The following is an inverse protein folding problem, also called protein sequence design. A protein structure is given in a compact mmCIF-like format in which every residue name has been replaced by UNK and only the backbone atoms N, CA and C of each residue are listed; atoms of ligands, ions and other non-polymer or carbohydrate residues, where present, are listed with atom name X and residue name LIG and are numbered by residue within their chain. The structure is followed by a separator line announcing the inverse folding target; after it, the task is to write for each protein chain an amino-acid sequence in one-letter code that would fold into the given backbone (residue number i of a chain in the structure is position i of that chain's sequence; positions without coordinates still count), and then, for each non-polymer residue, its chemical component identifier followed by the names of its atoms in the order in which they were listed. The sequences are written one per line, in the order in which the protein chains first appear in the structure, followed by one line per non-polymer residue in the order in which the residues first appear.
data_IF_012735224428
#
_entry.id   IF_012735224428
#
_cell.length_a   1.000
_cell.length_b   1.000
_cell.length_c   1.000
_cell.angle_alpha   90.00
_cell.angle_beta   90.00
_cell.angle_gamma   90.00
#
_symmetry.space_group_name_H-M   'P 1'
#
loop_
_entity.id
_entity.type
_entity.pdbx_description
1 polymer ?
#
# COMPACT_ATOMS: atom_id res chain seq x y z
N UNK A 1 32.30 2.61 1.91
CA UNK A 1 31.16 3.53 2.16
C UNK A 1 30.18 3.37 1.32
N UNK A 2 29.51 3.09 1.58
CA UNK A 2 28.33 2.73 0.61
C UNK A 2 26.88 3.36 0.99
N UNK A 3 26.89 4.60 0.21
CA UNK A 3 25.81 5.81 -0.09
C UNK A 3 24.86 5.42 -1.03
N UNK A 4 23.54 4.38 -0.49
CA UNK A 4 22.20 4.34 -1.16
C UNK A 4 21.69 5.51 -0.82
N UNK A 5 21.73 5.94 -2.11
CA UNK A 5 21.06 7.38 -2.85
C UNK A 5 19.44 6.96 -2.28
N UNK A 6 18.67 7.49 -1.05
CA UNK A 6 17.26 6.76 -1.04
C UNK A 6 16.90 8.42 -1.43
N UNK A 7 15.82 8.32 -2.97
CA UNK A 7 15.04 8.97 -3.00
C UNK A 7 13.74 9.16 -2.71
N UNK A 8 13.25 10.12 -1.72
CA UNK A 8 11.70 10.15 -1.10
C UNK A 8 10.89 10.86 -1.96
N UNK A 9 9.48 10.69 -2.61
CA UNK A 9 8.43 11.45 -3.12
C UNK A 9 7.61 11.28 -2.17
N UNK A 10 6.97 12.77 -1.84
CA UNK A 10 6.07 13.27 -1.13
C UNK A 10 4.82 13.38 -1.74
N UNK A 11 3.73 13.14 -1.36
CA UNK A 11 2.07 12.83 -2.00
C UNK A 11 1.63 14.14 -0.36
N UNK A 12 1.12 15.17 -1.07
CA UNK A 12 0.72 16.20 -0.19
C UNK A 12 -0.78 15.70 -0.85
N UNK A 13 -1.60 15.05 0.07
CA UNK A 13 -3.15 15.41 0.02
C UNK A 13 -3.83 15.74 1.04
N UNK A 14 -4.33 16.33 1.36
CA UNK A 14 -5.17 16.79 2.61
C UNK A 14 -6.40 15.89 2.90
N UNK A 15 -6.49 15.00 3.44
CA UNK A 15 -7.23 14.83 4.43
C UNK A 15 -7.15 13.60 5.91
N UNK A 16 -7.24 14.06 6.80
CA UNK A 16 -6.89 12.54 7.65
C UNK A 16 -6.34 12.75 8.57
N UNK A 17 -6.30 13.16 9.78
CA UNK A 17 -5.18 13.27 10.77
C UNK A 17 -4.86 11.74 11.48
N UNK A 18 -3.52 11.34 10.91
CA UNK A 18 -3.06 10.36 11.22
C UNK A 18 -2.22 10.49 12.63
N UNK A 19 -2.37 10.23 13.80
CA UNK A 19 -1.43 9.92 15.22
C UNK A 19 -0.45 8.91 14.83
N UNK A 20 1.17 9.75 15.18
CA UNK A 20 2.37 9.32 14.71
C UNK A 20 2.25 8.37 15.71
N UNK A 21 2.62 7.02 15.34
CA UNK A 21 3.43 5.81 16.84
C UNK A 21 5.18 6.62 16.87
N UNK A 22 5.25 6.78 18.37
CA UNK A 22 6.85 6.82 18.39
C UNK A 22 7.90 5.74 18.38
N UNK A 23 7.37 4.32 17.89
CA UNK A 23 8.16 3.24 18.04
C UNK A 23 9.27 2.89 17.24
N UNK A 24 9.52 3.55 15.85
CA UNK A 24 10.18 3.15 15.08
C UNK A 24 11.69 3.59 15.15
N UNK A 25 12.66 2.98 14.66
CA UNK A 25 14.37 2.69 15.14
C UNK A 25 14.37 4.08 13.86
N UNK A 26 15.71 4.52 14.28
CA UNK A 26 16.52 5.76 13.49
C UNK A 26 16.30 5.21 12.14
N UNK A 27 15.11 6.49 11.60
CA UNK A 27 15.23 6.37 10.29
C UNK A 27 14.63 7.99 9.39
N UNK A 28 15.20 8.38 8.57
CA UNK A 28 14.89 9.54 7.71
C UNK A 28 13.45 9.67 7.19
N UNK A 29 12.29 10.52 8.10
CA UNK A 29 11.14 10.00 7.38
C UNK A 29 10.96 12.00 7.54
N UNK A 30 10.35 11.84 6.29
CA UNK A 30 9.38 13.25 6.02
C UNK A 30 8.17 12.93 5.61
N UNK A 31 7.58 13.88 6.55
CA UNK A 31 5.50 13.97 6.06
C UNK A 31 5.60 15.10 5.91
N UNK A 32 4.49 14.85 4.93
CA UNK A 32 4.01 16.57 4.63
C UNK A 32 2.61 16.56 4.88
N UNK A 33 1.83 17.42 5.92
CA UNK A 33 0.95 17.79 5.85
C UNK A 33 -0.09 18.86 5.64
N UNK A 34 -0.71 18.98 4.52
CA UNK A 34 -1.26 19.78 4.17
C UNK A 34 0.13 20.80 3.64
N UNK A 35 0.12 22.11 3.73
CA UNK A 35 1.36 22.73 3.76
C UNK A 35 2.55 23.08 4.38
N UNK A 36 2.60 21.69 5.77
CA UNK A 36 3.67 21.99 6.29
C UNK A 36 4.72 21.01 6.54
N UNK A 37 5.84 20.50 5.74
CA UNK A 37 6.80 19.67 5.71
C UNK A 37 7.67 19.73 6.97
N UNK A 38 7.44 18.15 7.74
CA UNK A 38 7.93 17.90 9.48
C UNK A 38 9.24 16.72 8.48
N UNK A 39 10.31 16.98 9.22
CA UNK A 39 11.44 16.41 9.16
C UNK A 39 12.58 15.56 10.12
N UNK A 40 12.01 14.37 9.83
CA UNK A 40 12.48 13.46 11.58
C UNK A 40 13.83 12.97 10.99
N UNK A 41 14.60 13.47 11.46
CA UNK A 41 16.44 12.69 11.31
C UNK A 41 16.70 11.73 12.12
N UNK A 42 18.21 11.42 11.75
CA UNK A 42 18.47 9.93 12.24
C UNK A 42 18.43 10.15 14.07
N UNK A 43 18.87 11.35 14.18
CA UNK A 43 18.45 11.15 15.71
C UNK A 43 17.40 11.36 16.52
N UNK A 44 16.08 11.68 15.64
CA UNK A 44 15.13 11.74 16.01
C UNK A 44 14.80 13.10 16.37
N UNK A 45 15.47 13.92 16.37
CA UNK A 45 15.10 15.32 16.03
C UNK A 45 14.49 15.81 15.11
N UNK A 46 13.40 16.62 15.21
CA UNK A 46 12.34 17.28 14.32
C UNK A 46 12.24 18.38 14.37
N UNK A 47 12.24 18.83 12.90
CA UNK A 47 11.54 20.18 12.26
C UNK A 47 10.99 19.99 11.50
N UNK A 48 9.98 21.21 11.63
CA UNK A 48 8.73 21.41 10.90
C UNK A 48 8.42 22.45 10.57
N UNK A 49 8.55 22.89 8.77
CA UNK A 49 7.90 24.49 8.40
C UNK A 49 6.88 24.65 7.39
N UNK A 50 6.47 25.79 7.50
CA UNK A 50 5.00 25.84 6.45
C UNK A 50 5.81 26.09 4.95
N UNK A 51 5.26 25.35 4.17
CA UNK A 51 5.66 25.96 2.88
C UNK A 51 4.82 26.51 2.34
N UNK A 52 5.09 27.65 1.62
CA UNK A 52 4.14 28.53 0.69
C UNK A 52 4.40 28.34 -0.88
N UNK A 53 3.52 28.46 -1.56
CA UNK A 53 3.70 28.53 -3.18
C UNK A 53 3.15 29.64 -3.59
N UNK A 54 4.44 30.63 -3.92
CA UNK A 54 4.10 32.24 -4.72
C UNK A 54 3.41 31.58 -5.90
N UNK A 55 2.63 32.94 -6.25
CA UNK A 55 1.84 32.48 -7.52
C UNK A 55 2.73 32.50 -8.95
N UNK A 56 3.79 33.09 -8.20
CA UNK A 56 5.25 32.53 -9.47
C UNK A 56 5.91 31.27 -9.58
N UNK A 57 4.82 30.09 -8.69
CA UNK A 57 5.20 28.97 -8.56
C UNK A 57 6.35 28.09 -7.49
N UNK A 58 7.16 29.49 -7.60
CA UNK A 58 8.03 29.32 -6.25
C UNK A 58 7.66 28.91 -4.85
N UNK A 59 8.59 28.07 -4.52
CA UNK A 59 7.91 27.16 -2.94
C UNK A 59 8.84 27.55 -1.78
N UNK A 60 8.70 28.52 -0.83
CA UNK A 60 9.36 28.92 0.54
C UNK A 60 9.18 28.10 1.99
N UNK A 61 10.12 27.82 2.52
CA UNK A 61 11.30 27.35 2.03
C UNK A 61 11.75 26.36 0.94
N UNK A 62 12.84 26.49 0.62
CA UNK A 62 13.46 25.95 -0.61
C UNK A 62 14.17 25.01 -0.24
N UNK A 63 14.60 24.97 1.48
CA UNK A 63 15.74 24.65 1.84
C UNK A 63 15.27 23.87 3.64
N UNK A 64 15.16 23.04 4.23
CA UNK A 64 14.91 22.20 5.32
C UNK A 64 15.88 21.41 5.76
N UNK A 65 16.15 21.98 6.67
CA UNK A 65 17.66 20.99 7.19
C UNK A 65 18.53 21.31 6.15
N UNK A 66 19.29 19.70 5.70
CA UNK A 66 20.39 19.16 4.44
C UNK A 66 19.36 19.36 3.51
N UNK A 67 17.92 19.55 3.37
CA UNK A 67 17.15 19.21 2.26
C UNK A 67 17.37 20.48 1.35
N UNK A 68 17.50 20.43 0.31
CA UNK A 68 17.35 21.30 -1.31
C UNK A 68 15.55 20.83 -1.89
N UNK A 69 14.94 21.28 -2.15
CA UNK A 69 14.27 21.55 -2.97
C UNK A 69 14.22 21.97 -4.36
N UNK A 70 14.33 20.40 -5.29
CA UNK A 70 14.86 20.73 -6.33
C UNK A 70 13.81 21.16 -7.47
N UNK A 71 12.24 21.07 -7.06
CA UNK A 71 11.35 21.28 -7.97
C UNK A 71 9.97 21.24 -7.12
N UNK A 72 9.18 22.27 -7.90
CA UNK A 72 7.24 21.79 -7.90
C UNK A 72 7.02 22.17 -9.59
N UNK A 73 5.80 21.37 -9.39
CA UNK A 73 5.22 21.43 -10.75
C UNK A 73 3.78 21.06 -9.87
N UNK A 74 2.80 22.20 -10.41
CA UNK A 74 1.55 21.72 -10.75
C UNK A 74 1.18 21.10 -11.66
N UNK A 75 -0.03 20.34 -11.26
CA UNK A 75 -0.51 19.06 -12.70
C UNK A 75 0.66 19.10 -13.53
N UNK A 76 2.23 18.29 -12.72
CA UNK A 76 2.79 17.13 -14.37
C UNK A 76 2.60 16.05 -14.28
N UNK A 77 2.99 15.23 -15.59
CA UNK A 77 2.95 14.12 -16.19
C UNK A 77 3.89 13.59 -16.00
N UNK A 78 4.14 12.96 -14.70
CA UNK A 78 5.17 11.74 -14.55
C UNK A 78 5.46 10.96 -15.23
N UNK A 79 6.34 10.91 -16.32
CA UNK A 79 6.97 9.32 -16.78
C UNK A 79 7.75 9.04 -16.03
N UNK A 80 8.01 7.37 -15.91
CA UNK A 80 9.03 6.74 -15.44
C UNK A 80 9.26 5.53 -16.63
N UNK A 81 10.69 5.44 -17.20
CA UNK A 81 11.46 4.84 -17.88
C UNK A 81 12.28 4.56 -17.33
N UNK A 82 12.76 3.19 -17.37
CA UNK A 82 14.08 2.49 -17.67
C UNK A 82 14.87 2.58 -18.34
N UNK A 83 16.45 2.76 -18.72
CA UNK A 83 16.84 2.77 -19.32
C UNK A 83 18.03 1.50 -19.16
N UNK A 84 18.79 0.90 -19.65
CA UNK A 84 19.89 -0.20 -19.71
C UNK A 84 21.22 0.50 -19.98
N UNK A 85 22.09 0.05 -19.09
CA UNK A 85 23.39 0.25 -18.49
C UNK A 85 23.89 1.22 -17.45
N UNK A 86 22.97 1.09 -16.37
CA UNK A 86 23.07 1.11 -15.07
C UNK A 86 24.70 0.87 -14.30
N UNK A 87 25.30 0.98 -13.27
CA UNK A 87 26.72 0.78 -12.72
C UNK A 87 26.43 -0.43 -11.85
N UNK A 88 24.85 -0.64 -11.81
CA UNK A 88 25.12 -1.91 -10.95
C UNK A 88 23.70 -2.74 -11.29
N UNK A 89 23.86 -4.03 -11.23
CA UNK A 89 22.49 -5.30 -11.21
C UNK A 89 21.61 -4.63 -10.61
N UNK A 90 20.84 -4.44 -11.59
CA UNK A 90 18.69 -3.79 -11.05
C UNK A 90 18.12 -4.36 -12.84
N UNK A 91 17.38 -5.61 -12.07
CA UNK A 91 16.83 -6.44 -13.31
C UNK A 91 15.48 -5.62 -13.34
N UNK A 92 15.10 -5.21 -14.68
CA UNK A 92 13.82 -4.38 -14.98
C UNK A 92 13.44 -5.57 -16.12
N UNK A 93 11.71 -5.37 -16.10
CA UNK A 93 10.78 -5.82 -16.67
C UNK A 93 10.02 -5.18 -17.25
N UNK A 94 9.64 -4.81 -18.83
CA UNK A 94 8.36 -3.93 -19.10
C UNK A 94 7.42 -5.15 -20.05
N UNK A 95 6.34 -5.32 -19.10
CA UNK A 95 4.96 -5.92 -19.73
C UNK A 95 4.21 -4.86 -20.52
N UNK A 96 3.41 -5.63 -21.23
CA UNK A 96 2.65 -5.34 -22.25
C UNK A 96 1.52 -5.97 -21.88
N UNK A 97 0.25 -5.60 -21.39
CA UNK A 97 -1.37 -5.92 -21.39
C UNK A 97 -2.34 -5.57 -21.94
N UNK A 98 -2.36 -6.14 -22.45
CA UNK A 98 -3.43 -6.48 -23.82
C UNK A 98 -4.68 -6.68 -23.50
N UNK A 99 -6.18 -5.74 -23.14
CA UNK A 99 -7.33 -6.37 -23.31
C UNK A 99 -7.92 -6.01 -24.20
N UNK A 100 -8.97 -7.16 -24.98
CA UNK A 100 -9.73 -6.87 -26.19
C UNK A 100 -10.81 -6.18 -25.56
N UNK A 101 -11.65 -6.36 -24.33
CA UNK A 101 -12.63 -6.13 -24.49
C UNK A 101 -12.49 -4.76 -24.11
N UNK A 102 -11.31 -3.58 -23.30
CA UNK A 102 -10.75 -2.32 -23.10
C UNK A 102 -10.82 -1.52 -24.50
N UNK A 103 -10.21 -2.38 -25.31
CA UNK A 103 -9.72 -1.83 -26.79
C UNK A 103 -8.16 -1.53 -26.31
N UNK A 104 -7.39 -1.98 -25.30
CA UNK A 104 -6.45 -1.27 -24.93
C UNK A 104 -5.41 -1.48 -24.61
N UNK A 105 -4.16 -1.15 -24.96
CA UNK A 105 -2.86 -2.24 -24.34
C UNK A 105 -2.06 -0.81 -23.62
N UNK A 106 -1.38 -1.54 -22.00
CA UNK A 106 -0.93 -1.24 -21.43
C UNK A 106 0.25 -1.32 -21.34
N UNK A 107 1.48 -0.54 -21.10
CA UNK A 107 2.82 -0.83 -20.91
C UNK A 107 3.24 -0.57 -19.42
N UNK A 108 3.95 -1.42 -19.00
CA UNK A 108 4.26 -1.27 -17.20
C UNK A 108 5.34 -2.11 -17.12
N UNK A 109 6.34 -1.07 -15.74
CA UNK A 109 7.77 -1.39 -15.91
C UNK A 109 7.67 -2.03 -14.03
N UNK A 110 8.12 -3.33 -14.43
CA UNK A 110 8.60 -3.51 -12.88
C UNK A 110 10.35 -4.17 -12.98
N UNK A 111 10.95 -3.31 -11.77
CA UNK A 111 12.51 -3.60 -11.51
C UNK A 111 12.71 -3.95 -10.03
N UNK A 112 13.31 -4.37 -9.89
CA UNK A 112 14.14 -5.24 -8.30
C UNK A 112 13.96 -3.96 -7.58
N UNK A 113 14.77 -2.91 -8.29
CA UNK A 113 14.87 -1.54 -7.29
C UNK A 113 14.50 -0.58 -8.34
N UNK A 114 13.45 0.44 -7.51
CA UNK A 114 13.54 0.37 -6.37
C UNK A 114 12.40 0.17 -6.38
N UNK A 115 11.87 -0.45 -4.32
CA UNK A 115 10.86 -1.28 -4.26
C UNK A 115 9.53 -0.83 -4.46
N UNK A 116 9.65 0.40 -4.70
CA UNK A 116 7.90 0.85 -5.33
C UNK A 116 7.61 0.02 -6.82
N UNK A 117 8.35 -0.21 -7.65
CA UNK A 117 8.66 -0.73 -8.87
C UNK A 117 8.50 -2.24 -8.65
N UNK A 118 9.00 -2.90 -7.52
CA UNK A 118 8.77 -4.48 -7.29
C UNK A 118 7.46 -4.79 -7.79
N UNK A 119 6.24 -4.10 -7.23
CA UNK A 119 4.92 -4.75 -7.21
C UNK A 119 4.14 -3.35 -7.60
N UNK A 120 2.92 -3.39 -8.37
CA UNK A 120 1.97 -2.61 -8.37
C UNK A 120 0.45 -3.42 -8.84
N UNK A 121 -0.40 -2.42 -8.50
CA UNK A 121 -2.09 -2.95 -8.59
C UNK A 121 -2.62 -2.68 -10.15
N UNK A 122 -3.07 -3.37 -10.58
CA UNK A 122 -3.94 -3.61 -11.56
C UNK A 122 -4.93 -3.87 -11.55
N UNK A 123 -6.10 -2.87 -11.34
CA UNK A 123 -7.54 -3.62 -10.75
C UNK A 123 -7.56 -4.37 -9.46
N UNK A 124 -7.58 -5.62 -9.34
CA UNK A 124 -8.04 -6.32 -8.38
C UNK A 124 -7.05 -7.09 -8.33
N UNK A 125 -6.31 -7.05 -8.89
CA UNK A 125 -5.05 -8.12 -8.94
C UNK A 125 -3.40 -7.08 -9.23
N UNK A 126 -2.18 -7.73 -8.83
CA UNK A 126 -1.06 -6.86 -9.08
C UNK A 126 -0.29 -7.98 -9.39
N UNK A 127 1.00 -7.02 -10.42
CA UNK A 127 2.06 -7.45 -11.16
C UNK A 127 3.11 -7.40 -9.85
N UNK A 128 3.75 -8.04 -10.24
CA UNK A 128 5.41 -7.76 -9.23
C UNK A 128 6.41 -9.03 -9.88
N UNK A 129 7.62 -8.48 -9.95
CA UNK A 129 9.22 -8.95 -9.84
C UNK A 129 9.63 -9.61 -9.01
N UNK A 130 9.48 -10.74 -9.06
CA UNK A 130 10.70 -11.79 -7.81
C UNK A 130 11.80 -12.30 -8.63
N UNK A 131 13.03 -12.05 -7.74
CA UNK A 131 13.93 -12.82 -8.12
C UNK A 131 14.33 -13.73 -7.42
N UNK A 132 14.71 -15.43 -7.66
CA UNK A 132 15.14 -16.49 -7.12
C UNK A 132 16.77 -16.68 -6.90
N UNK A 133 16.91 -16.20 -5.86
CA UNK A 133 18.65 -16.02 -5.59
C UNK A 133 19.43 -17.82 -5.60
N UNK A 134 18.16 -19.00 -5.31
CA UNK A 134 18.42 -20.17 -6.11
C UNK A 134 17.43 -20.86 -6.58
N UNK A 135 17.51 -22.38 -7.16
CA UNK A 135 16.57 -23.50 -7.57
C UNK A 135 15.43 -24.05 -6.75
N UNK A 136 15.85 -23.50 -5.42
CA UNK A 136 14.53 -23.86 -4.83
C UNK A 136 13.39 -23.12 -4.09
N UNK A 137 14.43 -21.56 -4.02
CA UNK A 137 13.56 -20.44 -4.03
C UNK A 137 12.65 -20.09 -5.81
N UNK A 138 13.47 -20.57 -6.29
CA UNK A 138 12.96 -20.72 -8.20
C UNK A 138 11.61 -21.24 -7.95
N UNK A 139 12.06 -22.45 -7.67
CA UNK A 139 10.78 -23.49 -7.19
C UNK A 139 9.38 -23.26 -6.61
N UNK A 140 9.95 -22.85 -5.22
CA UNK A 140 8.83 -22.04 -4.66
C UNK A 140 7.86 -20.89 -5.14
N UNK A 141 8.51 -20.01 -5.86
CA UNK A 141 8.22 -19.13 -6.56
C UNK A 141 7.23 -19.66 -7.67
N UNK A 142 7.61 -20.31 -8.24
CA UNK A 142 6.57 -20.98 -9.48
C UNK A 142 5.84 -21.98 -8.94
N UNK A 143 5.89 -22.55 -7.30
CA UNK A 143 4.67 -23.31 -7.05
C UNK A 143 3.55 -22.59 -6.99
N UNK A 144 2.19 -23.28 -6.69
CA UNK A 144 1.34 -22.54 -6.25
C UNK A 144 1.38 -22.34 -5.06
N UNK A 145 0.58 -21.24 -4.31
CA UNK A 145 0.77 -20.95 -2.83
C UNK A 145 0.51 -21.87 -2.03
N UNK A 146 0.49 -22.40 -1.04
CA UNK A 146 0.50 -23.09 -0.03
C UNK A 146 -1.14 -23.16 0.03
N UNK A 147 -2.37 -23.96 0.01
CA UNK A 147 -3.61 -24.13 -0.22
C UNK A 147 -3.80 -23.25 1.65
N UNK A 148 -4.01 -22.18 1.59
CA UNK A 148 -4.07 -21.63 2.84
C UNK A 148 -5.23 -22.62 3.98
N UNK A 149 -4.31 -23.31 4.97
CA UNK A 149 -5.13 -24.41 5.75
C UNK A 149 -6.01 -23.72 7.01
N UNK A 150 -5.32 -22.29 7.34
CA UNK A 150 -5.81 -21.48 8.33
C UNK A 150 -6.22 -20.32 7.65
N UNK A 151 -7.46 -20.00 7.49
CA UNK A 151 -7.80 -18.86 6.58
C UNK A 151 -8.01 -17.65 7.66
N UNK A 152 -8.02 -18.03 8.76
CA UNK A 152 -8.07 -16.76 9.87
C UNK A 152 -6.88 -16.62 10.56
N UNK A 153 -6.21 -17.61 10.13
CA UNK A 153 -4.61 -17.59 10.97
C UNK A 153 -4.58 -18.40 11.80
N UNK A 154 -3.36 -18.96 13.02
CA UNK A 154 -2.76 -19.50 14.14
C UNK A 154 -3.23 -18.82 15.54
N UNK A 155 -3.38 -19.55 16.35
CA UNK A 155 -3.53 -18.66 17.75
C UNK A 155 -2.21 -20.25 18.53
N UNK A 156 -1.44 -19.38 18.95
CA UNK A 156 0.00 -20.19 19.55
C UNK A 156 -0.25 -20.06 20.92
N UNK A 157 -0.61 -20.74 22.25
CA UNK A 157 -0.26 -20.52 23.53
C UNK A 157 0.93 -21.02 24.28
N UNK A 158 1.65 -20.33 24.32
CA UNK A 158 2.48 -20.77 25.87
C UNK A 158 2.14 -20.84 26.99
N UNK A 159 1.99 -22.19 27.78
CA UNK A 159 1.71 -22.59 29.33
C UNK A 159 2.87 -22.63 30.15
N UNK A 160 3.60 -22.03 29.73
CA UNK A 160 4.64 -22.19 30.93
C UNK A 160 5.75 -23.50 30.81
N UNK A 161 5.78 -24.42 31.84
CA UNK A 161 6.68 -25.70 31.41
C UNK A 161 5.68 -27.03 30.83
N UNK A 162 4.53 -26.72 30.24
CA UNK A 162 3.41 -27.72 29.81
C UNK A 162 3.56 -27.31 28.36
N UNK A 163 4.59 -26.89 27.27
CA UNK A 163 4.57 -26.35 26.25
C UNK A 163 4.03 -25.81 25.35
N UNK A 164 3.58 -25.28 24.35
CA UNK A 164 3.46 -24.91 23.70
C UNK A 164 2.23 -25.81 22.76
N UNK A 165 0.65 -24.80 22.85
CA UNK A 165 -0.73 -26.06 22.00
C UNK A 165 -1.05 -24.86 20.75
N UNK A 166 -0.71 -25.04 19.93
CA UNK A 166 -1.55 -24.22 18.21
C UNK A 166 -3.20 -24.84 17.90
N UNK A 167 -3.82 -23.93 17.93
CA UNK A 167 -5.01 -23.59 17.72
C UNK A 167 -5.09 -23.17 15.81
N UNK A 168 -5.98 -23.78 14.80
CA UNK A 168 -6.69 -23.16 13.75
C UNK A 168 -7.62 -22.04 14.31
N UNK A 169 -7.50 -20.93 14.39
CA UNK A 169 -8.74 -19.62 14.45
C UNK A 169 -9.56 -20.27 13.78
N UNK A 170 -10.14 -20.65 12.89
CA UNK A 170 -11.36 -20.94 11.84
C UNK A 170 -12.13 -21.77 12.94
N UNK A 171 -11.11 -23.12 12.81
CA UNK A 171 -11.99 -24.21 13.50
C UNK A 171 -12.56 -24.34 14.95
N UNK A 172 -11.55 -23.18 15.61
CA UNK A 172 -12.03 -22.97 17.24
C UNK A 172 -13.04 -21.65 17.30
N UNK A 173 -13.07 -20.89 16.18
CA UNK A 173 -14.16 -20.04 16.38
C UNK A 173 -15.18 -20.26 16.93
N UNK A 174 -15.95 -19.61 17.83
CA UNK A 174 -16.99 -19.63 18.75
C UNK A 174 -17.10 -21.16 19.52
N UNK A 175 -15.88 -22.00 19.74
CA UNK A 175 -16.21 -23.17 20.35
C UNK A 175 -15.25 -22.39 21.51
N UNK A 176 -15.18 -23.39 23.21
CA UNK A 176 -14.58 -23.55 24.01
C UNK A 176 -13.22 -24.65 23.91
N UNK A 177 -12.13 -24.23 24.08
CA UNK A 177 -10.72 -25.35 24.33
C UNK A 177 -10.15 -24.69 25.70
N UNK A 178 -9.88 -26.33 26.28
CA UNK A 178 -9.35 -26.43 27.47
C UNK A 178 -7.97 -26.45 27.18
N UNK A 179 -7.07 -25.66 27.75
CA UNK A 179 -5.35 -26.24 27.73
C UNK A 179 -5.27 -26.63 28.52
N UNK A 180 -3.91 -27.13 28.80
CA UNK A 180 -3.22 -28.29 29.91
C UNK A 180 -2.72 -27.62 30.70
N UNK A 181 -3.15 -26.51 31.43
CA UNK A 181 -3.03 -25.81 32.62
C UNK A 181 -4.23 -25.20 33.26
N UNK A 182 -5.29 -26.08 32.82
CA UNK A 182 -6.61 -25.86 33.12
C UNK A 182 -7.49 -24.75 32.90
N UNK A 183 -6.66 -23.67 32.04
CA UNK A 183 -7.03 -22.87 31.29
C UNK A 183 -8.07 -22.51 29.97
N UNK A 184 -9.29 -22.58 30.02
CA UNK A 184 -10.31 -22.36 29.15
C UNK A 184 -10.24 -21.10 28.40
N UNK A 185 -10.12 -21.29 26.95
CA UNK A 185 -10.28 -20.27 25.98
C UNK A 185 -11.23 -20.04 25.16
N UNK A 186 -12.25 -19.16 25.32
CA UNK A 186 -13.36 -18.90 24.03
C UNK A 186 -12.65 -17.64 23.28
N UNK A 187 -12.66 -18.30 21.73
CA UNK A 187 -11.99 -17.36 20.69
C UNK A 187 -13.38 -16.98 20.03
N UNK A 188 -13.84 -15.83 20.81
CA UNK A 188 -14.83 -14.82 20.45
C UNK A 188 -15.39 -14.69 18.89
N UNK A 189 -14.54 -13.76 18.65
CA UNK A 189 -14.23 -13.32 17.02
C UNK A 189 -12.88 -12.88 16.69
N UNK A 190 -12.99 -12.55 15.43
CA UNK A 190 -11.78 -12.67 14.40
C UNK A 190 -12.16 -11.11 13.92
N UNK A 191 -11.07 -10.09 13.79
CA UNK A 191 -10.90 -9.24 13.40
C UNK A 191 -10.11 -8.43 12.34
N UNK A 192 -10.03 -8.60 10.89
CA UNK A 192 -8.85 -8.79 9.99
C UNK A 192 -8.15 -7.29 9.91
N UNK A 193 -9.01 -6.23 9.87
CA UNK A 193 -8.41 -4.43 10.19
C UNK A 193 -9.26 -4.40 11.38
N UNK A 194 -8.64 -4.50 12.93
CA UNK A 194 -9.39 -3.81 14.12
C UNK A 194 -9.23 -2.22 13.98
N UNK A 195 -10.25 -1.75 14.44
CA UNK A 195 -10.22 -0.11 14.95
C UNK A 195 -11.11 -0.12 16.47
N UNK A 196 -11.05 1.36 16.51
CA UNK A 196 -12.35 1.56 17.68
C UNK A 196 -13.22 2.23 16.94
N UNK A 197 -14.79 2.01 17.05
CA UNK A 197 -15.57 2.65 16.10
C UNK A 197 -15.87 4.23 16.83
N UNK A 198 -16.80 4.85 16.63
CA UNK A 198 -17.56 6.40 17.49
C UNK A 198 -17.77 5.75 18.74
N UNK A 199 -17.89 4.64 19.28
CA UNK A 199 -18.90 4.18 20.76
C UNK A 199 -17.46 3.03 21.38
N UNK A 200 -16.19 3.74 20.58
CA UNK A 200 -15.18 2.63 21.61
C UNK A 200 -15.78 1.25 21.80
N UNK A 201 -16.36 0.87 20.56
CA UNK A 201 -16.54 -0.76 20.85
C UNK A 201 -15.81 -1.37 19.27
N UNK A 202 -14.88 -2.34 19.31
CA UNK A 202 -14.30 -2.93 18.53
C UNK A 202 -15.55 -3.29 16.58
N UNK A 203 -13.87 -2.86 15.83
CA UNK A 203 -14.87 -2.88 14.39
C UNK A 203 -13.92 -3.25 13.93
N UNK A 204 -13.69 -4.20 11.95
CA UNK A 204 -13.38 -4.29 11.15
C UNK A 204 -13.45 -3.13 10.28
N UNK A 205 -12.19 -2.52 9.80
CA UNK A 205 -12.78 -1.82 8.57
C UNK A 205 -12.94 -2.22 7.18
N UNK A 206 -11.98 -3.15 7.35
CA UNK A 206 -12.26 -4.19 6.00
C UNK A 206 -11.99 -5.29 5.75
N UNK A 207 -11.98 -6.31 5.13
CA UNK A 207 -11.83 -8.28 5.32
C UNK A 207 -10.10 -8.20 4.93
N UNK A 208 -9.80 -7.27 4.96
CA UNK A 208 -8.18 -7.56 4.57
C UNK A 208 -7.48 -7.97 6.02
N UNK A 209 -6.94 -8.62 6.38
CA UNK A 209 -5.86 -8.58 7.86
C UNK A 209 -5.01 -7.94 7.55
N UNK A 210 -5.11 -6.21 7.92
CA UNK A 210 -3.96 -5.27 7.48
C UNK A 210 -3.68 -4.98 8.98
N UNK A 211 -4.56 -4.82 9.91
CA UNK A 211 -4.35 -4.56 11.87
C UNK A 211 -5.19 -6.04 12.42
N UNK A 212 -4.76 -7.13 11.94
CA UNK A 212 -5.64 -8.24 11.96
C UNK A 212 -5.48 -8.40 14.03
N UNK A 213 -6.98 -9.14 14.36
CA UNK A 213 -6.57 -9.14 15.80
C UNK A 213 -7.42 -10.22 16.20
N UNK A 214 -7.59 -11.06 17.64
CA UNK A 214 -8.32 -12.17 17.66
C UNK A 214 -8.92 -11.84 19.36
N UNK A 215 -10.35 -11.80 19.81
CA UNK A 215 -11.22 -11.79 20.87
C UNK A 215 -10.89 -12.61 21.66
N UNK A 216 -10.67 -13.15 22.66
CA UNK A 216 -10.48 -14.53 23.53
C UNK A 216 -11.32 -13.67 25.04
N UNK A 217 -11.94 -15.32 25.07
CA UNK A 217 -12.32 -14.93 27.10
C UNK A 217 -11.63 -16.48 27.17
N UNK A 218 -10.97 -15.50 28.42
CA UNK A 218 -9.77 -16.75 29.19
C UNK A 218 -11.01 -17.08 30.38
N UNK A 219 -10.70 -17.58 31.17
CA UNK A 219 -11.42 -18.44 31.95
C UNK A 219 -9.97 -19.46 33.09
N UNK A 220 -10.08 -19.21 34.66
CA UNK A 220 -9.47 -20.32 35.06
C UNK A 220 -9.98 -20.35 36.35
N UNK A 221 -10.34 -21.11 36.74
CA UNK A 221 -11.13 -21.04 38.10
C UNK A 221 -12.72 -20.25 38.63
N UNK A 222 -12.36 -19.50 39.11
CA UNK A 222 -13.29 -17.99 39.08
C UNK A 222 -12.33 -16.76 38.48
N UNK A 223 -11.22 -16.76 38.37
CA UNK A 223 -10.80 -15.67 37.34
C UNK A 223 -11.40 -15.65 35.76
N UNK A 224 -12.00 -14.75 35.85
CA UNK A 224 -11.99 -14.11 34.21
C UNK A 224 -11.19 -13.02 33.28
N UNK A 225 -10.52 -13.10 31.94
CA UNK A 225 -10.36 -12.31 31.80
C UNK A 225 -10.59 -12.18 30.11
N UNK A 226 -10.96 -11.13 29.57
CA UNK A 226 -10.80 -10.76 28.31
C UNK A 226 -9.39 -10.05 27.74
N UNK A 227 -8.98 -10.48 26.35
CA UNK A 227 -8.01 -10.20 25.51
C UNK A 227 -8.32 -9.89 24.51
N UNK A 228 -7.32 -8.59 23.76
CA UNK A 228 -7.52 -8.87 22.25
C UNK A 228 -5.98 -9.29 21.74
N UNK A 229 -5.54 -10.08 21.46
CA UNK A 229 -4.02 -10.60 20.49
C UNK A 229 -4.41 -10.18 19.44
N UNK A 230 -3.63 -9.07 18.87
CA UNK A 230 -2.96 -8.48 17.57
C UNK A 230 -1.26 -9.57 16.62
N UNK A 231 -1.85 -9.68 15.98
CA UNK A 231 -0.55 -10.80 14.99
C UNK A 231 0.65 -9.53 14.59
N UNK A 232 0.14 -8.04 14.68
CA UNK A 232 1.29 -7.21 14.45
C UNK A 232 2.59 -7.22 15.43
N UNK A 233 3.76 -7.42 15.18
CA UNK A 233 5.11 -7.64 15.86
C UNK A 233 4.77 -6.50 16.70
N UNK A 234 5.78 -6.86 18.23
CA UNK A 234 5.77 -5.32 18.50
C UNK A 234 4.63 -5.47 19.93
N UNK A 235 3.30 -5.83 19.24
CA UNK A 235 1.93 -5.04 19.40
C UNK A 235 1.94 -6.14 21.12
N UNK A 236 1.97 -6.12 22.38
CA UNK A 236 1.42 -6.73 23.37
C UNK A 236 -0.33 -6.64 23.23
N UNK A 237 -0.80 -8.09 24.05
CA UNK A 237 -2.52 -8.14 24.17
C UNK A 237 -2.90 -6.98 24.73
N UNK A 238 -4.11 -6.45 24.36
CA UNK A 238 -5.29 -6.05 25.40
C UNK A 238 -5.98 -6.38 26.13
N UNK A 239 -5.40 -6.39 27.32
CA UNK A 239 -6.26 -7.58 28.41
C UNK A 239 -6.84 -6.84 29.15
N UNK A 240 -8.22 -7.41 30.08
CA UNK A 240 -8.83 -6.73 30.98
C UNK A 240 -9.69 -7.74 31.90
N UNK A 241 -10.17 -7.35 32.82
CA UNK A 241 -10.12 -8.68 33.95
C UNK A 241 -8.99 -8.95 34.47
N UNK A 242 -8.94 -10.38 35.36
CA UNK A 242 -8.01 -11.10 35.96
C UNK A 242 -6.64 -10.97 35.40
N UNK A 243 -5.45 -11.29 36.00
CA UNK A 243 -3.94 -11.50 35.58
C UNK A 243 -4.19 -13.10 35.26
N UNK A 244 -3.91 -13.82 34.25
CA UNK A 244 -3.55 -15.31 33.81
C UNK A 244 -2.13 -15.42 33.07
N UNK A 245 -1.24 -16.54 33.97
CA UNK A 245 0.12 -16.53 33.57
C UNK A 245 -0.16 -17.68 32.43
N UNK A 246 -0.25 -16.49 30.95
CA UNK A 246 -0.08 -17.14 29.97
C UNK A 246 0.00 -16.52 28.78
N UNK A 247 1.11 -17.00 27.71
CA UNK A 247 1.31 -16.57 26.04
C UNK A 247 0.76 -16.58 25.44
N UNK A 248 0.45 -15.23 24.50
CA UNK A 248 -0.74 -15.86 23.44
C UNK A 248 -0.09 -15.27 21.98
N UNK A 249 0.35 -15.87 20.99
CA UNK A 249 0.50 -15.05 20.33
C UNK A 249 -0.39 -15.29 19.04
N UNK A 250 -0.76 -14.30 18.42
CA UNK A 250 -1.71 -14.67 16.87
C UNK A 250 -1.04 -14.19 15.47
N UNK A 251 -0.95 -15.31 14.78
CA UNK A 251 -0.61 -15.23 13.43
C UNK A 251 -1.61 -15.15 12.35
N UNK A 252 -1.84 -14.45 12.03
CA UNK A 252 -2.17 -13.99 11.12
C UNK A 252 -2.24 -14.87 9.98
N UNK A 253 -3.43 -14.78 8.79
CA UNK A 253 -3.30 -15.66 7.41
C UNK A 253 -2.33 -14.37 6.74
N UNK A 254 -1.38 -15.41 6.15
CA UNK A 254 -0.61 -14.52 5.20
C UNK A 254 -1.12 -14.01 3.77
N UNK A 255 -1.92 -12.81 3.81
CA UNK A 255 -3.20 -12.76 2.56
C UNK A 255 -1.99 -12.99 1.40
N UNK A 256 -2.96 -14.16 1.27
CA UNK A 256 -2.28 -14.65 -0.42
C UNK A 256 -3.39 -13.71 -1.20
N UNK A 257 -2.57 -13.37 -1.90
CA UNK A 257 -3.16 -12.09 -2.76
C UNK A 257 -4.15 -12.63 -3.74
N UNK A 258 -5.32 -12.49 -3.81
CA UNK A 258 -6.41 -12.20 -4.53
C UNK A 258 -6.57 -13.06 -5.81
N UNK A 259 -5.25 -12.38 -6.69
CA UNK A 259 -5.26 -12.80 -8.32
C UNK A 259 -3.99 -12.01 -8.62
N UNK A 260 -3.06 -12.15 -9.09
CA UNK A 260 -1.85 -12.17 -9.24
C UNK A 260 -0.78 -12.60 -10.64
N UNK A 261 -0.12 -11.60 -11.32
CA UNK A 261 0.89 -12.31 -12.16
C UNK A 261 2.48 -11.87 -11.88
N UNK A 262 3.01 -12.66 -11.49
CA UNK A 262 4.57 -12.66 -10.75
C UNK A 262 5.65 -13.10 -12.41
N UNK A 263 6.56 -12.04 -12.47
CA UNK A 263 7.76 -12.53 -13.34
C UNK A 263 8.63 -12.69 -11.93
N UNK A 264 9.48 -13.90 -12.38
CA UNK A 264 10.34 -14.78 -11.67
C UNK A 264 11.80 -14.53 -12.61
N UNK A 265 12.65 -14.03 -11.46
CA UNK A 265 13.78 -14.25 -12.30
C UNK A 265 14.64 -14.98 -11.99
N UNK A 266 15.20 -16.57 -12.73
CA UNK A 266 15.65 -17.40 -12.05
C UNK A 266 17.17 -17.24 -11.96
N UNK A 267 17.97 -18.31 -11.07
CA UNK A 267 19.74 -17.89 -10.98
C UNK A 267 20.08 -17.72 -12.24
N UNK A 268 19.52 -18.61 -13.13
CA UNK A 268 20.19 -19.15 -14.41
C UNK A 268 20.20 -18.09 -16.29
N UNK A 269 19.88 -17.28 -15.05
CA UNK A 269 19.11 -15.49 -15.48
C UNK A 269 17.87 -15.73 -16.75
N UNK A 270 16.89 -16.20 -16.71
CA UNK A 270 16.13 -17.23 -17.36
C UNK A 270 15.21 -15.87 -16.62
N UNK A 271 13.64 -15.63 -17.36
CA UNK A 271 12.70 -15.49 -16.89
C UNK A 271 11.37 -16.10 -16.72
N UNK A 272 10.86 -16.50 -15.86
CA UNK A 272 9.49 -17.12 -15.37
C UNK A 272 8.41 -16.31 -15.26
N UNK A 273 6.91 -16.92 -15.26
CA UNK A 273 6.04 -16.08 -15.02
C UNK A 273 5.45 -17.02 -13.96
N UNK A 274 4.71 -16.77 -12.69
CA UNK A 274 3.71 -17.46 -11.89
C UNK A 274 2.64 -17.09 -11.81
N UNK A 275 1.14 -17.31 -12.09
CA UNK A 275 0.12 -16.34 -12.60
C UNK A 275 -1.03 -17.15 -11.59
N UNK A 276 -1.08 -16.66 -10.42
CA UNK A 276 -2.99 -17.02 -9.82
C UNK A 276 -4.06 -15.84 -10.33
N UNK A 277 -4.66 -17.51 -10.03
CA UNK A 277 -6.46 -16.26 -9.83
C UNK A 277 -7.28 -17.07 -9.67
N UNK A 278 -8.62 -16.62 -9.48
CA UNK A 278 -9.52 -17.44 -9.23
C UNK A 278 -9.83 -18.73 -9.87
N UNK A 279 -9.05 -18.76 -11.40
CA UNK A 279 -9.17 -20.19 -12.37
C UNK A 279 -8.29 -20.92 -11.83
N UNK A 280 -7.46 -21.10 -11.04
CA UNK A 280 -6.34 -21.68 -10.45
C UNK A 280 -5.05 -20.74 -10.90
N UNK A 281 -3.88 -21.75 -10.60
CA UNK A 281 -2.64 -21.44 -10.71
C UNK A 281 -1.77 -22.05 -12.19
N UNK A 282 -1.03 -20.78 -12.61
CA UNK A 282 -0.24 -21.65 -13.70
C UNK A 282 1.33 -20.75 -13.51
N UNK A 283 2.58 -21.69 -14.12
CA UNK A 283 3.71 -21.03 -14.12
C UNK A 283 4.27 -21.72 -15.64
N UNK A 284 5.37 -20.96 -15.54
CA UNK A 284 6.18 -21.86 -16.74
C UNK A 284 7.25 -20.74 -17.30
N UNK A 285 8.00 -20.71 -18.36
CA UNK A 285 8.67 -19.90 -19.03
C UNK A 285 8.29 -18.79 -19.26
N UNK A 286 8.68 -17.51 -19.31
CA UNK A 286 8.57 -16.42 -19.64
C UNK A 286 9.26 -15.48 -20.57
N UNK A 287 8.85 -16.39 -22.28
CA UNK A 287 9.71 -15.36 -22.89
C UNK A 287 9.73 -13.88 -23.65
N UNK A 288 9.82 -13.28 -24.94
CA UNK A 288 9.11 -11.89 -25.04
C UNK A 288 8.58 -12.42 -26.80
N UNK A 289 8.47 -13.78 -26.74
CA UNK A 289 7.18 -14.22 -27.81
C UNK A 289 6.03 -14.67 -27.28
N UNK A 290 6.05 -14.91 -25.93
CA UNK A 290 4.66 -15.53 -25.05
C UNK A 290 3.44 -14.04 -24.51
N UNK A 291 2.25 -14.83 -24.94
CA UNK A 291 1.42 -14.45 -24.29
C UNK A 291 0.82 -14.86 -23.50
N UNK A 292 0.54 -14.65 -22.32
CA UNK A 292 0.14 -15.25 -21.22
C UNK A 292 -1.25 -15.00 -20.63
N UNK A 293 -2.59 -15.73 -20.56
CA UNK A 293 -3.66 -14.91 -19.94
C UNK A 293 -3.31 -15.78 -18.24
N UNK A 294 -3.49 -14.25 -17.57
CA UNK A 294 -3.41 -14.78 -16.35
C UNK A 294 -4.44 -15.36 -15.30
N UNK A 295 -5.96 -15.11 -16.38
CA UNK A 295 -6.79 -15.48 -15.60
C UNK A 295 -7.71 -14.89 -15.28
N UNK A 296 -7.76 -13.68 -14.56
CA UNK A 296 -7.82 -12.91 -13.70
C UNK A 296 -8.38 -11.58 -15.21
N UNK A 297 -9.58 -11.16 -15.10
CA UNK A 297 -9.83 -10.21 -16.63
C UNK A 297 -9.43 -11.08 -17.82
N UNK A 298 -9.65 -10.02 -18.85
CA UNK A 298 -9.59 -10.71 -20.33
C UNK A 298 -8.02 -10.42 -20.46
N UNK A 299 -7.13 -9.95 -20.00
CA UNK A 299 -5.91 -9.58 -20.07
C UNK A 299 -5.17 -10.61 -20.99
N UNK A 300 -4.47 -10.29 -21.81
CA UNK A 300 -2.89 -11.16 -22.43
C UNK A 300 -1.94 -10.32 -21.74
N UNK A 301 -0.70 -11.07 -21.09
CA UNK A 301 0.36 -10.48 -20.35
C UNK A 301 1.57 -10.68 -21.52
N UNK A 302 2.83 -10.41 -22.05
CA UNK A 302 3.70 -10.29 -23.00
C UNK A 302 4.43 -9.52 -22.43
N UNK A 303 6.03 -10.28 -22.64
CA UNK A 303 7.51 -9.53 -22.21
C UNK A 303 7.67 -8.44 -23.27
N UNK A 304 8.23 -7.23 -22.94
CA UNK A 304 8.20 -6.57 -23.94
C UNK A 304 9.62 -5.87 -24.46
N UNK A 305 10.07 -5.88 -23.00
CA UNK A 305 11.94 -5.32 -22.96
C UNK A 305 12.49 -6.00 -21.42
N UNK A 306 13.36 -6.62 -21.62
CA UNK A 306 14.39 -6.59 -20.69
C UNK A 306 15.61 -5.98 -20.19
N UNK A 307 15.92 -5.57 -19.06
CA UNK A 307 17.36 -4.85 -18.44
C UNK A 307 17.73 -5.41 -17.63
N UNK A 308 18.85 -6.25 -17.79
CA UNK A 308 19.83 -6.42 -16.49
C UNK A 308 20.48 -5.46 -15.62
N UNK A 309 20.54 -4.28 -15.84
CA UNK A 309 21.24 -2.79 -15.41
C UNK A 309 20.56 -1.64 -15.52
N UNK A 310 19.48 -2.08 -15.44
CA UNK A 310 18.66 -0.97 -15.31
C UNK A 310 18.66 0.36 -14.70
N UNK A 311 18.78 1.74 -14.77
CA UNK A 311 18.57 2.78 -14.19
C UNK A 311 17.02 3.30 -14.67
N UNK A 312 16.58 4.03 -13.16
CA UNK A 312 15.28 4.70 -13.58
C UNK A 312 15.85 6.17 -14.50
N UNK A 313 14.84 6.73 -15.49
CA UNK A 313 14.75 7.72 -15.45
C UNK A 313 13.18 7.90 -15.33
N UNK A 314 13.37 9.70 -14.69
CA UNK A 314 11.92 10.40 -14.75
C UNK A 314 12.24 11.61 -15.66
N UNK A 315 10.73 11.60 -16.09
CA UNK A 315 10.44 12.24 -17.15
C UNK A 315 9.41 13.38 -16.45
N UNK A 316 9.56 15.03 -15.75
CA UNK A 316 8.57 15.51 -15.22
C UNK A 316 8.47 16.64 -16.05
N UNK A 317 6.90 16.03 -16.73
CA UNK A 317 6.95 17.39 -17.93
C UNK A 317 5.45 18.26 -17.26
N UNK A 318 5.88 19.45 -17.07
CA UNK A 318 4.67 20.96 -16.81
C UNK A 318 3.65 20.67 -17.83
N UNK A 319 2.63 20.39 -17.71
CA UNK A 319 1.51 20.78 -17.97
C UNK A 319 1.17 21.98 -17.50
N UNK A 320 1.59 22.54 -18.86
CA UNK A 320 0.87 24.16 -19.32
C UNK A 320 -0.91 23.71 -18.91
N UNK A 321 -1.18 25.07 -18.09
CA UNK A 321 -2.76 25.14 -17.84
C UNK A 321 -3.24 25.29 -18.87
N UNK A 322 -4.31 24.77 -19.53
CA UNK A 322 -5.02 24.82 -20.92
C UNK A 322 -5.50 26.07 -20.56
N UNK A 323 -5.72 27.39 -21.00
CA UNK A 323 -5.74 28.77 -21.03
C UNK A 323 -7.37 28.73 -20.85
N UNK A 324 -7.78 28.57 -19.63
CA UNK A 324 -8.87 28.86 -19.52
C UNK A 324 -9.94 29.55 -20.60
N UNK A 325 -10.83 28.84 -21.62
CA UNK A 325 -11.55 29.46 -22.52
C UNK A 325 -11.94 30.87 -22.11
N UNK A 326 -11.86 32.22 -22.43
CA UNK A 326 -11.50 33.06 -21.55
C UNK A 326 -13.51 32.97 -22.27
N UNK A 327 -14.27 33.20 -20.81
CA UNK A 327 -15.38 32.87 -20.77
C UNK A 327 -16.08 34.58 -21.31
N UNK A 328 -16.65 34.20 -22.66
CA UNK A 328 -16.98 35.92 -23.30
C UNK A 328 -17.65 36.69 -22.40
N UNK A 329 -16.90 37.69 -22.37
CA UNK A 329 -17.44 38.86 -21.63
C UNK A 329 -18.83 38.75 -21.82
N UNK A 330 -19.82 38.73 -20.72
CA UNK A 330 -21.04 39.43 -20.66
C UNK A 330 -21.00 40.85 -21.11
N UNK A 331 -21.79 40.75 -22.56
CA UNK A 331 -21.28 42.49 -22.77
C UNK A 331 -22.55 43.62 -21.98
N UNK A 332 -21.82 44.50 -21.00
CA UNK A 332 -22.82 45.48 -20.65
C UNK A 332 -23.43 46.30 -21.64
N UNK A 333 -24.43 46.41 -20.92
CA UNK A 333 -25.41 47.11 -21.69
C UNK A 333 -25.61 48.01 -23.17
N UNK A 334 -26.83 47.70 -23.69
CA UNK A 334 -27.18 48.99 -24.83
C UNK A 334 -28.86 48.25 -23.76
N UNK A 335 -29.40 50.02 -23.73
CA UNK A 335 -31.22 49.98 -23.20
C UNK A 335 -31.66 49.27 -24.35
N UNK A 336 -32.84 48.50 -23.92
CA UNK A 336 -34.07 48.30 -25.06
C UNK A 336 -34.76 47.16 -24.32
N UNK A 337 -35.66 48.35 -23.72
CA UNK A 337 -36.91 47.23 -22.73
C UNK A 337 -37.42 46.33 -23.56
N UNK A 338 -38.01 45.10 -23.00
CA UNK A 338 -39.68 44.28 -23.00
C UNK A 338 -39.25 43.24 -22.01
N UNK A 339 -39.93 43.72 -20.96
CA UNK A 339 -40.86 42.80 -20.32
C UNK A 339 -41.44 41.32 -20.21
N UNK A 340 -41.18 40.18 -19.77
CA UNK A 340 -41.82 38.70 -19.44
C UNK A 340 -41.68 38.48 -18.06
N UNK A 341 -42.10 37.37 -17.65
CA UNK A 341 -42.91 37.54 -16.34
C UNK A 341 -42.21 36.88 -15.19
N UNK A 342 -42.01 37.33 -13.86
CA UNK A 342 -41.85 36.71 -12.73
C UNK A 342 -42.33 34.93 -12.42
N UNK A 343 -41.70 34.25 -12.48
CA UNK A 343 -41.89 32.65 -11.80
C UNK A 343 -40.82 32.39 -10.36
N UNK A 344 -41.46 32.54 -9.29
CA UNK A 344 -40.71 32.43 -7.52
C UNK A 344 -40.38 31.09 -7.94
N UNK A 345 -39.07 30.08 -7.55
CA UNK A 345 -39.02 30.79 -5.79
C UNK A 345 -37.39 29.91 -5.71
N UNK A 346 -37.02 29.58 -4.54
CA UNK A 346 -35.56 29.75 -3.88
C UNK A 346 -34.69 28.42 -4.04
N UNK A 347 -33.45 28.42 -3.82
CA UNK A 347 -32.34 27.85 -3.06
C UNK A 347 -30.81 28.64 -3.51
N UNK A 348 -30.10 29.13 -2.98
CA UNK A 348 -29.68 28.47 -1.72
C UNK A 348 -28.30 27.74 -1.94
N UNK A 349 -27.19 28.37 -1.76
CA UNK A 349 -25.40 27.60 -1.83
C UNK A 349 -24.72 28.59 -2.62
N UNK A 350 -23.70 29.48 -2.39
CA UNK A 350 -22.42 30.05 -2.60
C UNK A 350 -21.47 28.54 -2.58
N UNK A 351 -20.78 28.57 -3.77
CA UNK A 351 -19.95 27.31 -4.11
C UNK A 351 -18.61 28.44 -3.84
N UNK A 352 -17.82 28.30 -3.28
CA UNK A 352 -16.08 28.46 -2.91
C UNK A 352 -15.27 27.75 -3.56
N UNK A 353 -14.62 28.24 -4.79
CA UNK A 353 -13.68 27.54 -5.59
C UNK A 353 -12.68 26.98 -4.93
N UNK A 354 -12.30 25.70 -4.63
CA UNK A 354 -11.40 24.68 -4.35
C UNK A 354 -10.19 25.41 -5.60
N UNK A 355 -8.94 25.46 -4.55
CA UNK A 355 -7.46 25.91 -5.08
C UNK A 355 -7.19 24.57 -5.26
N UNK A 356 -6.17 24.07 -6.25
CA UNK A 356 -5.47 23.18 -7.13
C UNK A 356 -4.43 22.47 -6.22
N UNK A 357 -3.62 21.24 -6.47
CA UNK A 357 -3.14 20.84 -5.75
C UNK A 357 -1.69 20.76 -6.29
N UNK A 358 -0.54 20.61 -5.37
CA UNK A 358 0.28 20.50 -5.92
C UNK A 358 1.33 19.64 -5.32
N UNK A 359 2.90 19.34 -5.66
CA UNK A 359 3.48 18.35 -5.51
C UNK A 359 5.45 18.29 -5.71
N UNK A 360 5.99 17.90 -4.43
CA UNK A 360 7.05 18.28 -4.45
C UNK A 360 8.51 16.88 -4.66
N UNK A 361 9.49 17.57 -4.95
CA UNK A 361 10.92 16.46 -5.77
C UNK A 361 12.06 17.26 -5.35
N UNK A 362 12.90 15.83 -4.83
CA UNK A 362 14.41 15.93 -4.51
C UNK A 362 15.63 15.46 -5.41
N UNK A 363 16.58 15.74 -5.17
CA UNK A 363 17.47 14.82 -5.41
C UNK A 363 18.92 14.60 -4.38
N UNK A 364 19.43 13.91 -4.75
CA UNK A 364 20.50 13.51 -3.43
C UNK A 364 21.74 13.58 -4.18
#
# INVERSE_FOLDING_TARGET
MIIAGSAAVIHISTEGMLRVRTDSGPNNQIRVAGDVLELIAPDQTRQQTDLFIKSDGTVVPSKLGDLDLVGYSDNAIKTVNFTDGGPVANLAVQVQLRSDRMGQTLERWLAVAPAGYRQMDIGPAHLEIAPAQDAAELKQLLSPPPKETAPFGTLTFGTGKLGTRSLDVQQTLGQTQTLPNGITVDLVKVWPDFRLGRNNQPTSASEQFRNPAVQLNLTQGEAQARWFVFAKPGLEPVKTGDEMAIAVQYDAPTVTASDYFRVVAGPDQQLYYAALSSKGFKSGPFGTDDAISPGWADFEISLNQRLDHAQVQRQVVPVTPWPAAQSPMQGSGAAGGRRWPRLLAPLGGTHHPDHPRGRLFRRL
#
